data_IF_020766278262
#
_entry.id   IF_020766278262
#
_cell.length_a   1.000
_cell.length_b   1.000
_cell.length_c   1.000
_cell.angle_alpha   90.00
_cell.angle_beta   90.00
_cell.angle_gamma   90.00
#
_symmetry.space_group_name_H-M   'P 1'
#
loop_
_entity.id
_entity.type
_entity.pdbx_description
1 polymer ?
#
# COMPACT_ATOMS: atom_id res chain seq x y z
N UNK A 1 -1.47 25.46 4.68
CA UNK A 1 -0.61 25.72 3.28
C UNK A 1 0.47 24.29 3.20
N UNK A 2 -0.14 23.36 2.23
CA UNK A 2 0.58 22.61 1.78
C UNK A 2 2.14 23.27 1.48
N UNK A 3 3.16 22.70 2.02
CA UNK A 3 4.49 23.17 1.47
C UNK A 3 4.78 22.89 0.21
N UNK A 4 5.20 23.50 -0.44
CA UNK A 4 5.75 23.60 -2.30
C UNK A 4 6.65 22.48 -2.43
N UNK A 5 6.12 21.87 -3.53
CA UNK A 5 6.94 20.58 -4.32
C UNK A 5 8.19 20.55 -5.03
N UNK A 6 9.41 19.92 -4.70
CA UNK A 6 10.53 20.55 -5.25
C UNK A 6 11.42 19.38 -5.72
N UNK A 7 11.04 18.28 -5.72
CA UNK A 7 11.46 16.98 -5.46
C UNK A 7 11.47 16.29 -6.94
N UNK A 8 10.42 17.10 -8.00
CA UNK A 8 9.83 16.42 -9.32
C UNK A 8 9.06 15.52 -9.32
N UNK A 9 8.54 15.09 -10.26
CA UNK A 9 7.22 14.25 -10.68
C UNK A 9 7.20 12.77 -10.54
N UNK A 10 8.79 12.53 -10.56
CA UNK A 10 8.97 10.88 -10.01
C UNK A 10 8.76 10.44 -8.57
N UNK A 11 9.54 11.81 -7.82
CA UNK A 11 9.14 11.41 -6.12
C UNK A 11 7.79 11.29 -6.03
N UNK A 12 7.10 12.57 -6.29
CA UNK A 12 5.60 12.93 -5.95
C UNK A 12 5.15 11.52 -6.34
N UNK A 13 4.88 10.60 -7.30
CA UNK A 13 4.58 9.90 -7.83
C UNK A 13 4.80 8.95 -6.52
N UNK A 14 6.32 8.28 -6.57
CA UNK A 14 6.88 7.75 -5.90
C UNK A 14 6.22 7.37 -3.93
N UNK A 15 6.63 8.67 -3.37
CA UNK A 15 6.28 8.81 -2.21
C UNK A 15 4.37 8.35 -1.97
N UNK A 16 4.11 8.58 -2.45
CA UNK A 16 2.11 8.67 -2.06
C UNK A 16 2.23 7.22 -2.33
N UNK A 17 2.83 6.70 -3.75
CA UNK A 17 2.09 4.98 -4.42
C UNK A 17 2.70 4.45 -3.01
N UNK A 18 4.35 4.53 -2.62
CA UNK A 18 4.76 3.59 -2.10
C UNK A 18 4.12 4.01 -0.09
N UNK A 19 3.41 5.06 0.12
CA UNK A 19 2.76 5.21 1.24
C UNK A 19 1.51 4.45 1.18
N UNK A 20 0.99 4.42 0.29
CA UNK A 20 -0.55 3.80 -0.51
C UNK A 20 -0.06 2.29 -0.09
N UNK A 21 0.85 1.79 -0.50
CA UNK A 21 0.88 0.37 -0.51
C UNK A 21 1.24 0.25 0.81
N UNK A 22 2.05 0.71 1.39
CA UNK A 22 2.75 0.17 2.84
C UNK A 22 1.38 0.16 3.48
N UNK A 23 0.50 1.05 3.53
CA UNK A 23 -1.25 1.03 4.12
C UNK A 23 -1.45 0.32 3.51
N UNK A 24 -2.05 -0.18 2.86
CA UNK A 24 -2.52 -1.50 2.35
C UNK A 24 -2.09 -2.92 2.90
N UNK A 25 -0.66 -3.29 2.83
CA UNK A 25 0.08 -4.34 3.32
C UNK A 25 0.05 -4.50 4.70
N UNK A 26 -0.06 -2.98 5.53
CA UNK A 26 -0.28 -3.25 7.06
C UNK A 26 -2.12 -3.62 6.77
N UNK A 27 -2.33 -3.39 6.07
CA UNK A 27 -4.44 -3.92 6.33
C UNK A 27 -4.37 -5.25 6.15
N UNK A 28 -4.06 -5.67 4.93
CA UNK A 28 -3.68 -7.28 4.55
C UNK A 28 -3.44 -8.29 5.67
N UNK A 29 -2.06 -7.44 6.11
CA UNK A 29 -1.35 -8.28 7.19
C UNK A 29 -2.20 -8.98 8.11
N UNK A 30 -3.06 -7.53 9.09
CA UNK A 30 -3.79 -6.89 10.12
C UNK A 30 -5.02 -8.46 10.07
N UNK A 31 -5.35 -7.93 8.46
CA UNK A 31 -6.66 -9.00 8.74
C UNK A 31 -6.15 -10.78 8.31
N UNK A 32 -4.97 -10.94 7.69
CA UNK A 32 -4.38 -12.18 7.82
C UNK A 32 -3.96 -12.85 9.10
N UNK A 33 -3.62 -11.77 10.16
CA UNK A 33 -3.16 -12.31 11.10
C UNK A 33 -4.63 -12.63 12.06
N UNK A 34 -5.68 -11.88 11.75
CA UNK A 34 -6.68 -12.02 11.97
C UNK A 34 -7.93 -13.37 12.25
N UNK A 35 -7.77 -13.73 10.82
CA UNK A 35 -8.32 -14.73 9.81
C UNK A 35 -7.43 -16.43 10.56
N UNK A 36 -6.33 -16.19 10.74
CA UNK A 36 -4.98 -16.77 11.43
C UNK A 36 -5.69 -17.47 12.50
N UNK A 37 -5.64 -16.50 13.45
CA UNK A 37 -6.34 -16.59 14.48
C UNK A 37 -7.55 -16.95 14.63
N UNK A 38 -8.42 -16.88 13.90
CA UNK A 38 -9.52 -17.49 13.96
C UNK A 38 -9.76 -18.80 14.12
N UNK A 39 -9.09 -19.33 12.69
CA UNK A 39 -9.23 -20.66 12.17
C UNK A 39 -8.07 -21.17 12.82
N UNK A 40 -7.16 -21.21 14.10
CA UNK A 40 -6.47 -21.84 14.82
C UNK A 40 -7.61 -21.84 15.77
N UNK A 41 -8.50 -21.07 16.47
CA UNK A 41 -9.39 -21.45 17.51
C UNK A 41 -10.44 -22.13 17.37
N UNK A 42 -11.09 -21.77 16.41
CA UNK A 42 -12.26 -23.08 15.43
C UNK A 42 -11.67 -24.23 14.78
N UNK A 43 -10.97 -24.37 14.53
CA UNK A 43 -10.27 -25.67 13.99
C UNK A 43 -8.70 -25.58 14.49
N UNK A 44 -8.95 -25.97 15.86
CA UNK A 44 -7.81 -26.57 16.36
C UNK A 44 -6.68 -27.69 15.96
N UNK A 45 -5.79 -26.64 15.33
CA UNK A 45 -4.88 -27.32 14.54
C UNK A 45 -3.59 -27.92 14.48
N UNK A 46 -3.70 -29.09 15.32
CA UNK A 46 -3.06 -30.14 15.76
C UNK A 46 -1.71 -30.47 14.98
N UNK A 47 -0.60 -30.07 14.74
CA UNK A 47 0.75 -29.50 14.08
C UNK A 47 0.70 -29.69 12.49
N UNK A 48 1.29 -28.87 12.39
CA UNK A 48 2.03 -28.45 11.02
C UNK A 48 2.97 -26.58 11.00
N UNK A 49 3.89 -26.98 11.82
CA UNK A 49 4.43 -25.76 11.29
C UNK A 49 5.38 -24.97 10.28
N UNK A 50 5.68 -26.45 9.84
CA UNK A 50 6.63 -26.18 8.37
C UNK A 50 5.44 -25.67 7.15
N UNK A 51 4.50 -26.47 7.31
CA UNK A 51 3.46 -25.79 6.47
C UNK A 51 2.71 -24.45 6.59
N UNK A 52 2.29 -24.46 7.77
CA UNK A 52 1.98 -23.21 7.83
C UNK A 52 3.17 -21.96 7.67
N UNK A 53 4.59 -22.40 8.18
CA UNK A 53 5.42 -21.29 7.32
C UNK A 53 5.59 -21.33 6.45
N UNK A 54 5.23 -22.26 5.07
CA UNK A 54 4.95 -21.85 3.67
C UNK A 54 4.10 -21.09 3.23
N UNK A 55 3.10 -21.40 3.58
CA UNK A 55 1.29 -20.90 3.63
C UNK A 55 2.07 -19.16 4.19
N UNK A 56 2.36 -19.27 5.31
CA UNK A 56 2.31 -17.91 5.20
C UNK A 56 3.31 -17.11 4.78
N UNK A 57 4.81 -17.44 3.78
CA UNK A 57 5.61 -16.65 2.96
C UNK A 57 4.59 -16.33 1.45
N UNK A 58 3.80 -17.28 1.24
CA UNK A 58 2.74 -17.59 0.14
C UNK A 58 1.61 -16.09 0.46
N UNK A 59 1.48 -16.14 1.83
CA UNK A 59 0.45 -15.31 1.85
C UNK A 59 0.72 -13.97 2.00
N UNK A 60 2.02 -13.43 2.62
CA UNK A 60 2.80 -12.60 2.19
C UNK A 60 3.19 -11.82 0.82
N UNK A 61 3.98 -12.52 -0.16
CA UNK A 61 3.73 -12.01 -1.23
C UNK A 61 2.59 -12.39 -2.30
N UNK A 62 1.69 -12.67 -1.83
CA UNK A 62 0.05 -11.86 -2.61
C UNK A 62 -0.51 -11.17 -1.52
N UNK A 63 -0.02 -10.72 -0.31
CA UNK A 63 -0.52 -9.39 -0.11
C UNK A 63 -0.14 -7.84 -0.81
N UNK A 64 1.85 -8.57 -0.62
CA UNK A 64 2.33 -7.34 -1.74
C UNK A 64 1.86 -7.27 -3.44
N UNK A 65 1.31 -8.36 -3.74
CA UNK A 65 1.07 -8.34 -4.95
C UNK A 65 -0.52 -7.85 -5.39
N UNK A 66 -1.19 -7.83 -4.85
CA UNK A 66 -2.59 -7.26 -4.15
C UNK A 66 -2.04 -5.38 -3.92
N UNK A 67 -1.53 -5.02 -2.71
CA UNK A 67 -1.52 -4.34 -2.52
C UNK A 67 -0.82 -2.76 -3.70
N UNK A 68 0.18 -3.32 -4.45
CA UNK A 68 0.79 -2.98 -5.71
C UNK A 68 -0.17 -2.94 -6.50
N UNK A 69 -1.11 -4.19 -6.67
CA UNK A 69 -1.65 -4.10 -7.78
C UNK A 69 -3.20 -2.63 -7.63
N UNK A 70 -3.50 -2.78 -6.18
CA UNK A 70 -4.49 -1.37 -5.92
C UNK A 70 -3.98 -0.23 -5.86
N UNK A 71 -2.49 0.23 -5.62
CA UNK A 71 -1.72 1.02 -5.51
C UNK A 71 -1.64 1.60 -6.91
N UNK A 72 -2.04 0.97 -7.84
CA UNK A 72 -1.71 1.33 -9.50
C UNK A 72 -2.82 2.80 -10.09
N UNK A 73 -3.67 3.06 -9.35
CA UNK A 73 -4.58 4.20 -9.78
C UNK A 73 -3.63 5.80 -8.88
N UNK A 74 -2.93 5.23 -7.64
CA UNK A 74 -3.01 6.46 -7.15
C UNK A 74 -1.33 6.88 -7.92
N UNK A 75 -0.26 6.09 -8.57
CA UNK A 75 0.53 6.73 -9.58
C UNK A 75 0.38 7.05 -11.02
N UNK A 76 -0.97 6.72 -11.09
CA UNK A 76 -1.57 7.25 -12.19
C UNK A 76 -2.04 8.83 -12.05
N UNK A 77 -2.92 8.80 -11.12
CA UNK A 77 -3.54 10.33 -11.04
C UNK A 77 -2.73 10.92 -10.16
N UNK A 78 -1.34 10.73 -9.27
CA UNK A 78 -0.88 11.86 -8.74
C UNK A 78 0.39 12.14 -9.78
N UNK A 79 0.39 13.91 -9.97
CA UNK A 79 0.53 14.49 -10.71
C UNK A 79 1.66 15.82 -10.00
N UNK A 80 2.63 16.76 -10.21
CA UNK A 80 2.44 17.67 -10.28
C UNK A 80 1.90 18.56 -10.82
N UNK A 81 1.30 19.88 -9.99
CA UNK A 81 0.20 20.93 -10.52
C UNK A 81 1.21 22.31 -10.04
N UNK A 82 0.80 23.04 -11.44
CA UNK A 82 1.65 24.40 -10.98
C UNK A 82 0.73 25.54 -10.75
N UNK A 83 0.44 25.85 -9.86
CA UNK A 83 -0.10 27.13 -9.16
C UNK A 83 -0.06 28.70 -9.39
N UNK A 84 -0.31 29.29 -10.58
CA UNK A 84 -0.03 30.36 -11.08
C UNK A 84 -0.19 31.87 -9.78
N UNK A 85 -1.47 31.18 -9.51
CA UNK A 85 -1.90 32.30 -8.19
C UNK A 85 -0.80 32.38 -7.36
N UNK A 86 -0.07 31.35 -6.76
CA UNK A 86 0.81 31.60 -5.53
C UNK A 86 2.36 31.08 -6.17
N UNK A 87 2.76 30.82 -7.84
CA UNK A 87 3.53 30.25 -7.97
C UNK A 87 4.57 29.50 -7.33
N UNK A 88 3.93 28.66 -7.07
CA UNK A 88 4.02 27.64 -6.31
C UNK A 88 3.46 25.72 -6.74
N UNK A 89 4.55 24.85 -6.62
CA UNK A 89 4.22 23.70 -6.98
C UNK A 89 4.17 22.83 -6.01
N UNK A 90 2.70 22.00 -6.76
CA UNK A 90 2.14 21.11 -5.61
C UNK A 90 2.19 19.50 -6.15
N UNK A 91 2.35 18.54 -5.27
CA UNK A 91 2.12 17.19 -5.83
C UNK A 91 0.36 16.51 -5.38
N UNK A 92 -0.60 16.65 -6.25
CA UNK A 92 -1.90 16.63 -5.88
C UNK A 92 -2.53 15.56 -7.10
N UNK A 93 -3.59 14.83 -6.35
CA UNK A 93 -4.43 14.11 -7.64
C UNK A 93 -5.60 14.82 -8.62
N UNK A 94 -4.89 14.38 -9.67
CA UNK A 94 -5.41 14.89 -11.21
C UNK A 94 -6.56 14.29 -10.94
N UNK A 95 -7.87 14.00 -11.22
CA UNK A 95 -9.01 13.17 -11.33
C UNK A 95 -9.41 13.55 -12.66
N UNK A 96 -10.32 12.95 -13.81
CA UNK A 96 -10.56 13.36 -15.02
C UNK A 96 -12.11 14.78 -14.51
#
# INVERSE_FOLDING_TARGET
MLPSWVLGTFICKFIHYFFTVSMLVSIFTLSAMSVDRYVAIVHSRRSSSLRVSRNATLGVGLIWLLSIAMASPVAHHQSIVHQDIINQTFCWEVWP
#
